data_IF_937696094030
#
_entry.id   IF_937696094030
#
_cell.length_a   1.000
_cell.length_b   1.000
_cell.length_c   1.000
_cell.angle_alpha   90.00
_cell.angle_beta   90.00
_cell.angle_gamma   90.00
#
_symmetry.space_group_name_H-M   'P 1'
#
loop_
_entity.id
_entity.type
_entity.pdbx_description
1 polymer ?
#
# COMPACT_ATOMS: atom_id res chain seq x y z
N UNK A 1 46.35 -29.81 17.53
CA UNK A 1 45.46 -28.67 17.92
C UNK A 1 46.09 -27.44 17.79
N UNK A 2 46.47 -27.21 16.53
CA UNK A 2 46.75 -26.29 15.53
C UNK A 2 45.29 -25.82 14.94
N UNK A 3 45.36 -27.10 13.65
CA UNK A 3 44.21 -27.04 12.87
C UNK A 3 42.80 -26.80 13.37
N UNK A 4 42.31 -27.34 14.87
CA UNK A 4 41.29 -26.86 15.46
C UNK A 4 41.00 -24.96 15.27
N UNK A 5 42.43 -24.36 15.79
CA UNK A 5 42.41 -23.02 15.65
C UNK A 5 42.17 -22.37 14.13
N UNK A 6 42.48 -22.74 13.39
CA UNK A 6 42.37 -22.59 12.30
C UNK A 6 40.93 -22.43 11.59
N UNK A 7 40.33 -23.52 12.12
CA UNK A 7 38.86 -23.64 11.79
C UNK A 7 38.44 -22.90 12.89
N UNK A 8 38.27 -22.55 14.00
CA UNK A 8 37.54 -22.15 14.59
C UNK A 8 37.90 -20.19 13.95
N UNK A 9 38.78 -20.38 13.69
CA UNK A 9 39.11 -18.21 12.93
C UNK A 9 38.31 -18.05 12.00
N UNK A 10 38.06 -19.41 11.13
CA UNK A 10 37.81 -19.10 9.64
C UNK A 10 36.27 -19.04 9.79
N UNK A 11 35.47 -19.79 10.72
CA UNK A 11 34.07 -19.52 11.43
C UNK A 11 34.04 -18.68 11.59
N UNK A 12 34.60 -17.77 12.21
CA UNK A 12 34.69 -16.09 12.90
C UNK A 12 34.35 -15.52 11.70
N UNK A 13 35.61 -15.54 10.76
CA UNK A 13 34.93 -14.77 9.73
C UNK A 13 33.97 -15.09 8.82
N UNK A 14 33.19 -16.28 8.55
CA UNK A 14 32.17 -16.37 8.19
C UNK A 14 30.77 -16.40 9.02
N UNK A 15 31.05 -15.70 9.91
CA UNK A 15 29.85 -15.54 10.95
C UNK A 15 30.14 -13.61 10.68
N UNK A 16 30.96 -13.16 10.48
CA UNK A 16 31.62 -11.91 10.50
C UNK A 16 30.83 -11.23 9.47
N UNK A 17 31.23 -11.73 8.50
CA UNK A 17 30.48 -11.72 6.89
C UNK A 17 29.43 -11.52 6.25
N UNK A 18 29.09 -12.86 7.18
CA UNK A 18 27.58 -12.80 7.22
C UNK A 18 26.82 -11.60 7.72
N UNK A 19 27.27 -11.36 9.14
CA UNK A 19 26.40 -10.58 9.92
C UNK A 19 26.87 -8.99 9.33
N UNK A 20 27.50 -8.56 8.79
CA UNK A 20 27.73 -7.16 7.78
C UNK A 20 26.80 -7.11 6.89
N UNK A 21 26.80 -8.06 5.82
CA UNK A 21 26.05 -8.20 5.07
C UNK A 21 24.38 -8.26 5.40
N UNK A 22 24.16 -8.58 6.40
CA UNK A 22 22.42 -9.18 7.16
C UNK A 22 22.31 -7.53 7.60
N UNK A 23 23.53 -6.46 8.37
CA UNK A 23 23.40 -5.66 8.83
C UNK A 23 22.99 -4.16 7.78
N UNK A 24 24.05 -4.34 6.67
CA UNK A 24 23.85 -3.52 5.58
C UNK A 24 22.41 -3.98 4.68
N UNK A 25 21.94 -4.92 4.57
CA UNK A 25 20.46 -5.36 3.79
C UNK A 25 18.84 -4.84 4.83
N UNK A 26 19.53 -4.83 6.77
CA UNK A 26 18.33 -4.19 7.36
C UNK A 26 18.55 -2.63 6.99
N UNK A 27 19.51 -1.82 7.25
CA UNK A 27 20.21 -0.54 6.42
C UNK A 27 19.21 0.00 5.51
N UNK A 28 19.50 -0.64 4.38
CA UNK A 28 18.75 -0.37 3.27
C UNK A 28 17.27 -0.70 2.98
N UNK A 29 16.84 -1.84 4.24
CA UNK A 29 15.12 -1.70 4.23
C UNK A 29 14.86 -0.42 5.29
N UNK A 30 15.24 -0.08 6.39
CA UNK A 30 15.22 1.45 6.77
C UNK A 30 14.86 2.41 6.15
N UNK A 31 16.12 2.53 4.87
CA UNK A 31 16.16 4.05 3.84
C UNK A 31 15.12 3.73 3.04
N UNK A 32 14.74 2.54 2.43
CA UNK A 32 13.84 2.25 1.31
C UNK A 32 12.31 2.82 2.34
N UNK A 33 12.22 2.49 3.34
CA UNK A 33 10.87 2.97 4.43
C UNK A 33 10.75 4.89 5.11
N UNK A 34 11.96 4.66 4.84
CA UNK A 34 12.11 6.35 5.29
C UNK A 34 11.90 7.16 4.03
N UNK A 35 12.15 6.53 2.40
CA UNK A 35 11.94 7.45 1.22
C UNK A 35 10.40 6.71 0.95
N UNK A 36 10.23 6.13 1.67
CA UNK A 36 8.73 5.65 1.16
C UNK A 36 7.87 6.65 2.13
N UNK A 37 8.10 7.06 3.01
CA UNK A 37 7.52 8.21 4.26
C UNK A 37 7.85 9.62 3.68
N UNK A 38 8.84 9.92 3.49
CA UNK A 38 9.02 10.79 2.57
C UNK A 38 8.28 10.98 1.47
N UNK A 39 8.40 10.74 0.22
CA UNK A 39 7.37 10.19 -0.91
C UNK A 39 6.03 10.44 -0.06
N UNK A 40 5.26 10.03 0.49
CA UNK A 40 3.91 9.91 1.08
C UNK A 40 3.87 10.81 1.63
N UNK A 41 4.48 11.96 2.17
CA UNK A 41 4.37 12.82 2.57
C UNK A 41 4.27 14.10 1.73
N UNK A 42 5.56 13.88 1.01
CA UNK A 42 5.34 15.03 -0.10
C UNK A 42 4.48 14.82 -1.26
N UNK A 43 4.44 13.73 -1.72
CA UNK A 43 2.82 13.67 -2.69
C UNK A 43 1.76 12.56 -2.23
N UNK A 44 1.27 13.27 -1.22
CA UNK A 44 0.14 12.63 -0.84
C UNK A 44 -0.99 11.91 -1.87
N UNK A 45 -0.88 10.42 -1.70
CA UNK A 45 -1.42 9.93 -2.82
C UNK A 45 -3.24 10.37 -2.12
N UNK A 46 -3.88 11.42 -3.45
CA UNK A 46 -5.20 11.88 -2.88
C UNK A 46 -6.04 10.22 -3.30
N UNK A 47 -6.14 9.64 -2.16
CA UNK A 47 -7.22 8.65 -2.47
C UNK A 47 -8.31 8.87 -3.78
N UNK A 48 -7.89 7.94 -4.66
CA UNK A 48 -8.81 8.15 -5.84
C UNK A 48 -10.30 7.28 -5.29
N UNK A 49 -10.82 8.36 -4.49
CA UNK A 49 -12.35 7.77 -4.00
C UNK A 49 -12.73 6.66 -5.04
N UNK A 50 -13.08 5.67 -4.62
CA UNK A 50 -13.88 4.25 -5.92
C UNK A 50 -14.87 5.41 -6.84
N UNK A 51 -14.29 5.26 -7.78
CA UNK A 51 -15.10 5.63 -9.14
C UNK A 51 -16.57 5.33 -8.96
N UNK A 52 -17.34 5.92 -8.59
CA UNK A 52 -18.64 5.54 -7.95
C UNK A 52 -18.95 4.88 -9.93
N UNK A 53 -19.08 3.46 -9.88
CA UNK A 53 -19.51 2.89 -11.25
C UNK A 53 -20.74 3.78 -11.51
N UNK A 54 -20.94 5.09 -12.19
CA UNK A 54 -22.12 6.01 -12.37
C UNK A 54 -23.02 4.78 -12.37
N UNK A 55 -24.00 4.59 -11.52
CA UNK A 55 -24.62 4.16 -11.12
C UNK A 55 -25.96 4.95 -11.82
N UNK A 56 -26.79 3.58 -12.74
CA UNK A 56 -27.58 4.74 -14.04
C UNK A 56 -28.43 5.30 -13.62
N UNK A 57 -28.10 6.77 -13.46
CA UNK A 57 -28.94 7.64 -13.56
C UNK A 57 -30.57 7.65 -13.62
N UNK A 58 -30.61 6.56 -15.22
CA UNK A 58 -31.98 6.66 -15.83
C UNK A 58 -33.11 6.11 -14.71
N UNK A 59 -32.79 4.84 -13.89
CA UNK A 59 -33.97 4.57 -13.06
C UNK A 59 -34.31 5.48 -12.28
N UNK A 60 -33.23 6.40 -11.45
CA UNK A 60 -34.05 7.32 -10.56
C UNK A 60 -34.42 8.45 -10.85
N UNK A 61 -34.20 8.86 -12.53
CA UNK A 61 -34.77 10.15 -13.55
C UNK A 61 -36.30 9.31 -13.86
N UNK A 62 -36.53 7.80 -14.25
CA UNK A 62 -37.92 7.54 -14.74
C UNK A 62 -38.34 7.29 -13.26
N UNK A 63 -38.20 6.71 -12.18
CA UNK A 63 -38.69 6.67 -10.58
C UNK A 63 -39.39 8.32 -10.54
N UNK A 64 -38.35 9.29 -10.93
CA UNK A 64 -39.11 10.91 -10.66
C UNK A 64 -40.24 11.05 -11.26
N UNK A 65 -39.94 11.12 -12.68
CA UNK A 65 -40.65 11.35 -13.91
C UNK A 65 -42.30 10.94 -13.00
N UNK A 66 -42.42 9.40 -13.01
CA UNK A 66 -43.57 8.40 -13.01
C UNK A 66 -43.86 9.04 -11.77
N UNK A 67 -43.54 8.74 -10.49
CA UNK A 67 -43.99 10.05 -9.21
C UNK A 67 -44.42 10.99 -9.69
N UNK A 68 -43.93 11.98 -10.22
CA UNK A 68 -44.65 13.21 -10.63
C UNK A 68 -45.92 12.88 -11.38
N UNK A 69 -46.00 12.15 -12.51
CA UNK A 69 -47.34 12.45 -13.27
C UNK A 69 -48.34 11.18 -12.00
N UNK A 70 -48.11 10.60 -11.17
CA UNK A 70 -48.83 9.75 -10.29
C UNK A 70 -49.30 10.65 -9.38
N UNK A 71 -48.45 11.40 -8.57
CA UNK A 71 -49.21 12.90 -8.04
C UNK A 71 -49.58 13.69 -8.78
N UNK A 72 -49.62 14.24 -9.60
CA UNK A 72 -50.27 14.65 -10.71
C UNK A 72 -51.59 14.58 -10.97
N UNK A 73 -51.85 13.12 -11.05
CA UNK A 73 -53.38 12.37 -11.55
C UNK A 73 -54.21 11.92 -10.25
N UNK A 74 -53.57 11.80 -9.43
CA UNK A 74 -53.85 11.80 -7.85
C UNK A 74 -54.89 13.48 -7.42
N UNK A 75 -54.00 14.19 -8.00
CA UNK A 75 -54.87 15.86 -7.45
C UNK A 75 -55.32 16.31 -8.86
N UNK A 76 -55.82 15.77 -9.48
CA UNK A 76 -57.17 15.83 -10.78
C UNK A 76 -58.29 14.96 -9.91
#
# INVERSE_FOLDING_TARGET
MEDANLLLESVKFMMLGMTVVFTFLILLIIVVNLQAKIVAKLFPEKATKPVKTAQNNETEHVAAIIAAVTEFRKKS
#
